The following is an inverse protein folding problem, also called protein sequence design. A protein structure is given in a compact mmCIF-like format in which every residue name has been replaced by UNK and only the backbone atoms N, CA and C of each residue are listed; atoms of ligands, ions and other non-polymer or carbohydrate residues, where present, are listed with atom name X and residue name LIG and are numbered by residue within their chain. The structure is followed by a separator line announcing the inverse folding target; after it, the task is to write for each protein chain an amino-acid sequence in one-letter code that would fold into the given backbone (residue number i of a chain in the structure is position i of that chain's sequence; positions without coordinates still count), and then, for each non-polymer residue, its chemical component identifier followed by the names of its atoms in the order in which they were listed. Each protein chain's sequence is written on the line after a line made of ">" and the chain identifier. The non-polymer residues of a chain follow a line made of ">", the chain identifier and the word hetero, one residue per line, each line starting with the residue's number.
data_IF_748912682066
#
_entry.id   IF_748912682066
#
_cell.length_a   1.000
_cell.length_b   1.000
_cell.length_c   1.000
_cell.angle_alpha   90.00
_cell.angle_beta   90.00
_cell.angle_gamma   90.00
#
_symmetry.space_group_name_H-M   'P 1'
#
loop_
_entity.id
_entity.type
_entity.pdbx_description
1 polymer ?
#
# COMPACT_ATOMS: atom_id res chain seq x y z
N UNK A 1 -1.82 14.31 5.03
CA UNK A 1 -1.27 14.56 6.07
C UNK A 1 -0.23 13.97 6.32
N UNK A 2 1.08 14.51 7.23
CA UNK A 2 2.20 14.03 7.36
C UNK A 2 2.58 12.86 8.39
N UNK A 3 2.97 11.97 7.88
CA UNK A 3 2.73 10.70 9.18
C UNK A 3 4.17 11.51 9.72
N UNK A 4 5.49 11.86 9.21
CA UNK A 4 6.64 11.92 9.56
C UNK A 4 7.03 13.08 8.81
N UNK A 5 8.60 13.43 9.03
CA UNK A 5 8.64 14.83 8.18
C UNK A 5 9.12 14.15 6.76
N UNK A 6 9.27 13.37 6.36
CA UNK A 6 9.32 12.89 4.89
C UNK A 6 8.69 12.09 4.21
N UNK A 7 7.54 11.07 5.11
CA UNK A 7 6.25 10.44 5.00
C UNK A 7 5.26 11.49 4.72
N UNK A 8 4.53 11.13 3.80
CA UNK A 8 3.47 12.14 3.51
C UNK A 8 1.64 10.83 3.26
N UNK A 9 1.30 10.73 4.44
CA UNK A 9 -0.55 10.45 3.47
C UNK A 9 -1.15 10.92 2.57
N UNK A 10 -1.05 10.27 1.58
CA UNK A 10 -1.93 10.60 -0.24
C UNK A 10 -2.84 9.94 -0.07
N UNK A 11 -3.46 9.22 0.78
CA UNK A 11 -4.87 8.44 0.75
C UNK A 11 -6.10 8.83 0.80
N UNK A 12 -7.19 8.14 0.73
CA UNK A 12 -8.43 9.06 0.77
C UNK A 12 -9.29 7.97 1.86
N UNK A 13 -10.55 8.74 1.96
CA UNK A 13 -11.38 8.27 3.13
C UNK A 13 -13.04 8.04 1.82
N UNK A 14 -13.23 7.20 2.10
CA UNK A 14 -14.78 6.49 1.15
C UNK A 14 -15.81 6.44 2.26
N UNK A 15 -16.69 7.28 2.14
CA UNK A 15 -17.93 7.09 2.76
C UNK A 15 -18.90 6.94 2.49
N UNK A 16 -18.62 6.60 1.17
CA UNK A 16 -19.92 5.95 -0.28
C UNK A 16 -20.05 4.62 0.54
N UNK A 17 -18.82 3.62 0.27
CA UNK A 17 -19.54 2.39 0.52
C UNK A 17 -20.04 1.18 2.09
N UNK A 18 -20.92 0.64 2.18
CA UNK A 18 -21.82 0.44 3.21
C UNK A 18 -20.82 -0.97 3.61
N UNK A 19 -20.69 -1.81 2.28
CA UNK A 19 -19.96 -3.16 2.28
C UNK A 19 -18.39 -3.03 1.89
N UNK A 20 -17.52 -3.43 2.76
CA UNK A 20 -16.50 -3.92 2.58
C UNK A 20 -16.59 -5.41 1.78
N UNK A 21 -15.66 -5.43 0.87
CA UNK A 21 -15.52 -6.57 0.33
C UNK A 21 -17.07 -7.45 -0.06
N UNK A 22 -17.90 -6.53 -0.01
CA UNK A 22 -19.70 -7.32 -0.22
C UNK A 22 -20.31 -7.43 0.94
N UNK A 23 -19.37 -7.94 2.10
CA UNK A 23 -19.87 -8.70 3.26
C UNK A 23 -19.68 -7.63 4.37
N UNK A 24 -18.72 -7.12 4.96
CA UNK A 24 -18.59 -6.45 5.98
C UNK A 24 -19.15 -4.93 5.85
N UNK A 25 -19.70 -4.65 6.73
CA UNK A 25 -20.50 -3.95 7.09
C UNK A 25 -19.61 -2.52 7.23
N UNK A 26 -19.56 -1.55 6.98
CA UNK A 26 -18.69 -0.32 7.24
C UNK A 26 -19.31 1.11 7.01
N UNK A 27 -20.02 1.25 8.16
CA UNK A 27 -21.14 2.25 8.10
C UNK A 27 -20.31 3.89 9.00
N UNK A 28 -19.12 3.38 9.08
CA UNK A 28 -18.52 4.46 9.67
C UNK A 28 -17.36 4.99 7.90
N UNK A 29 -17.28 3.80 6.91
CA UNK A 29 -16.79 4.25 5.04
C UNK A 29 -15.63 3.35 5.54
N UNK A 30 -14.52 3.86 4.55
CA UNK A 30 -13.16 2.61 4.83
C UNK A 30 -12.15 3.89 4.56
N UNK A 31 -10.86 4.02 4.65
CA UNK A 31 -9.54 4.37 4.07
C UNK A 31 -8.98 3.97 3.40
N UNK A 32 -8.80 3.82 2.40
CA UNK A 32 -7.40 3.79 1.48
C UNK A 32 -6.24 3.92 1.73
N UNK A 33 -5.28 3.63 1.66
CA UNK A 33 -3.95 4.01 2.29
C UNK A 33 -2.91 3.98 1.69
N UNK A 34 -1.94 5.17 1.27
CA UNK A 34 -1.30 5.39 0.31
C UNK A 34 -0.71 6.46 0.70
N UNK A 35 0.82 6.76 0.41
CA UNK A 35 1.82 7.34 0.76
C UNK A 35 2.96 7.65 -0.16
N UNK A 36 3.36 9.40 0.05
CA UNK A 36 4.62 9.41 -0.62
C UNK A 36 5.75 9.75 0.43
N UNK A 37 6.99 8.59 0.35
CA UNK A 37 8.32 8.89 1.00
C UNK A 37 9.00 9.78 0.17
N UNK A 38 9.51 11.11 0.85
CA UNK A 38 10.36 11.77 -0.02
C UNK A 38 11.87 11.69 0.37
N UNK A 39 12.76 11.91 -0.77
CA UNK A 39 14.22 11.65 -0.42
C UNK A 39 14.63 12.31 -1.70
N UNK A 40 16.13 11.71 -1.92
CA UNK A 40 16.80 11.82 -2.99
C UNK A 40 16.29 11.20 -4.12
N UNK A 41 15.68 9.84 -3.93
CA UNK A 41 14.53 9.51 -5.03
C UNK A 41 13.16 9.28 -3.90
N UNK A 42 12.36 9.56 -4.87
CA UNK A 42 10.85 9.44 -4.13
C UNK A 42 9.90 8.00 -4.51
N UNK A 43 9.87 7.79 -3.61
CA UNK A 43 8.22 6.29 -3.76
C UNK A 43 7.07 6.72 -3.44
N UNK A 44 6.10 6.09 -3.80
CA UNK A 44 5.07 6.49 -3.31
C UNK A 44 4.36 4.83 -3.56
N UNK A 45 3.85 4.72 -1.98
CA UNK A 45 3.23 3.36 -1.65
C UNK A 45 1.96 2.79 -1.89
N UNK A 46 1.28 1.58 -2.23
CA UNK A 46 0.21 1.50 -2.94
C UNK A 46 -0.72 2.33 -3.32
N UNK A 47 -1.78 2.30 -4.50
CA UNK A 47 -2.88 2.98 -4.81
C UNK A 47 -3.93 3.34 -3.80
N UNK A 48 -5.31 3.54 -4.37
CA UNK A 48 -6.33 3.31 -3.64
C UNK A 48 -7.40 3.15 -4.96
N UNK A 49 -8.78 2.63 -4.37
CA UNK A 49 -9.97 2.23 -5.18
C UNK A 49 -9.67 3.05 -6.39
N UNK A 50 -10.06 2.39 -7.61
CA UNK A 50 -10.56 3.26 -9.04
C UNK A 50 -11.32 4.56 -8.87
N UNK A 51 -12.57 4.56 -8.04
CA UNK A 51 -13.29 5.56 -7.73
C UNK A 51 -13.20 6.92 -7.10
N UNK A 52 -12.15 6.92 -6.53
CA UNK A 52 -10.70 7.55 -6.05
C UNK A 52 -9.74 8.31 -6.59
N UNK A 53 -9.89 7.85 -7.53
CA UNK A 53 -8.34 8.34 -8.79
C UNK A 53 -8.06 9.84 -8.72
N UNK A 54 -9.00 10.57 -9.09
CA UNK A 54 -8.24 12.19 -9.31
C UNK A 54 -7.99 12.89 -7.70
N UNK A 55 -8.86 12.20 -6.90
CA UNK A 55 -8.52 12.69 -5.50
C UNK A 55 -7.27 11.98 -5.01
N UNK A 56 -7.00 10.89 -5.55
CA UNK A 56 -5.33 10.17 -5.00
C UNK A 56 -4.69 11.25 -5.83
N UNK A 57 -4.61 11.55 -6.86
CA UNK A 57 -3.58 11.67 -8.01
C UNK A 57 -3.54 13.20 -7.50
N UNK A 58 -4.56 14.14 -6.98
CA UNK A 58 -4.22 15.54 -7.26
C UNK A 58 -3.41 15.47 -5.37
N UNK A 59 -3.95 14.33 -4.48
CA UNK A 59 -2.98 14.57 -3.29
C UNK A 59 -1.67 13.76 -3.22
N UNK A 60 -1.52 12.95 -4.77
CA UNK A 60 0.26 12.51 -4.69
C UNK A 60 0.85 13.92 -5.36
N UNK A 61 -0.21 14.41 -6.13
CA UNK A 61 0.34 15.65 -7.10
C UNK A 61 1.08 16.90 -6.06
N UNK A 62 0.11 17.04 -5.18
CA UNK A 62 0.61 17.79 -4.04
C UNK A 62 1.82 17.39 -2.65
N UNK A 63 1.93 16.41 -2.82
CA UNK A 63 2.68 15.56 -1.72
C UNK A 63 4.47 15.72 -2.53
N UNK A 64 4.01 15.53 -4.24
CA UNK A 64 5.47 15.43 -4.90
C UNK A 64 5.99 16.90 -4.77
N UNK A 65 5.06 18.41 -4.95
CA UNK A 65 5.34 18.92 -5.11
C UNK A 65 6.24 19.36 -6.21
N UNK A 66 5.80 19.22 -6.95
CA UNK A 66 6.29 19.41 -8.45
C UNK A 66 7.97 18.59 -8.72
N UNK A 67 8.00 17.35 -7.77
CA UNK A 67 9.07 16.33 -8.04
C UNK A 67 8.72 15.25 -8.88
N UNK A 68 9.62 14.67 -9.69
CA UNK A 68 8.45 13.19 -9.93
C UNK A 68 9.02 11.91 -9.28
N UNK A 69 7.99 11.14 -9.07
CA UNK A 69 8.22 10.05 -8.32
C UNK A 69 9.37 9.07 -9.29
N UNK A 70 10.18 8.36 -8.47
CA UNK A 70 11.06 7.40 -8.67
C UNK A 70 10.32 5.76 -8.92
N UNK A 71 9.66 6.07 -7.73
CA UNK A 71 9.57 4.11 -7.60
C UNK A 71 7.75 4.13 -7.10
N UNK A 72 6.80 3.29 -7.31
CA UNK A 72 5.87 2.56 -6.85
C UNK A 72 5.82 1.36 -6.55
N UNK A 73 5.60 1.92 -5.31
CA UNK A 73 5.52 0.37 -4.75
C UNK A 73 4.13 -0.47 -4.23
N UNK A 74 3.94 -1.39 -4.60
CA UNK A 74 2.67 -2.51 -4.82
C UNK A 74 3.22 -3.48 -3.86
N UNK A 75 2.18 -2.79 -2.63
CA UNK A 75 2.44 -4.22 -1.80
C UNK A 75 1.65 -4.84 -1.58
N UNK A 76 0.36 -4.75 -2.22
CA UNK A 76 -0.84 -6.01 -2.13
C UNK A 76 -1.43 -5.32 -3.56
N UNK A 77 -2.72 -6.33 -3.94
CA UNK A 77 -2.98 -6.09 -5.74
C UNK A 77 -4.43 -6.08 -5.25
N UNK A 78 -4.77 -6.45 -4.21
CA UNK A 78 -6.51 -5.60 -4.27
C UNK A 78 -6.82 -4.60 -4.82
N UNK A 79 -8.12 -4.13 -5.16
CA UNK A 79 -8.53 -3.33 -6.20
C UNK A 79 -8.01 -1.63 -5.56
N UNK A 80 -8.55 -1.58 -3.97
CA UNK A 80 -7.90 -0.70 -3.16
C UNK A 80 -6.67 -0.20 -2.77
N UNK A 81 -5.98 -0.95 -3.46
CA UNK A 81 -4.60 -0.93 -3.36
C UNK A 81 -3.89 -0.85 -4.67
N UNK A 82 -4.29 -1.32 -5.78
CA UNK A 82 -3.85 -1.37 -7.03
C UNK A 82 -4.52 -0.59 -8.18
N UNK A 83 -5.86 -0.45 -7.74
CA UNK A 83 -6.47 0.09 -9.48
C UNK A 83 -6.45 1.21 -10.09
N UNK A 84 -5.27 1.87 -9.41
CA UNK A 84 -4.99 3.18 -10.19
C UNK A 84 -3.50 2.57 -10.18
N UNK A 85 -3.19 1.87 -10.81
CA UNK A 85 -1.67 1.52 -11.11
C UNK A 85 -1.54 2.14 -12.63
N UNK A 86 -2.09 1.93 -13.24
CA UNK A 86 -2.55 2.49 -14.66
C UNK A 86 -2.35 3.60 -15.44
N UNK A 87 -4.00 4.35 -14.14
CA UNK A 87 -3.73 5.98 -14.14
C UNK A 87 -2.22 6.56 -13.78
N UNK A 88 -1.86 5.91 -12.52
CA UNK A 88 -0.59 6.77 -12.09
C UNK A 88 0.49 6.39 -13.51
N UNK A 89 0.49 5.56 -13.91
CA UNK A 89 2.01 5.40 -15.27
C UNK A 89 1.71 5.83 -16.19
N UNK A 90 0.27 6.55 -16.71
CA UNK A 90 0.22 7.37 -17.57
C UNK A 90 0.39 9.03 -17.05
N UNK A 91 0.74 9.47 -16.07
CA UNK A 91 0.87 10.81 -15.41
C UNK A 91 2.15 10.74 -15.57
N UNK A 92 2.89 9.64 -14.44
CA UNK A 92 4.33 9.25 -14.39
C UNK A 92 4.93 8.22 -14.63
N UNK A 93 4.93 8.20 -16.28
CA UNK A 93 5.84 7.54 -17.64
C UNK A 93 6.94 6.86 -16.83
N UNK A 94 7.84 7.65 -16.24
CA UNK A 94 9.19 7.19 -16.16
C UNK A 94 9.32 6.60 -14.87
N UNK A 95 8.32 6.06 -13.61
CA UNK A 95 8.02 5.73 -12.37
C UNK A 95 8.32 4.44 -12.92
N UNK A 96 9.28 3.60 -12.14
CA UNK A 96 9.81 2.00 -11.85
C UNK A 96 8.56 1.16 -10.49
N UNK A 97 8.14 0.30 -11.72
CA UNK A 97 6.93 -0.31 -10.20
C UNK A 97 8.40 -1.37 -9.52
N UNK A 98 7.66 -1.33 -8.41
CA UNK A 98 8.59 -2.57 -7.20
C UNK A 98 7.42 -3.05 -6.73
N UNK A 99 7.54 -4.53 -6.42
CA UNK A 99 6.52 -5.56 -6.31
C UNK A 99 7.33 -6.89 -6.34
N UNK A 100 6.97 -7.77 -5.69
CA UNK A 100 7.51 -9.26 -6.21
C UNK A 100 7.05 -9.74 -7.59
N UNK A 101 7.44 -11.09 -7.92
CA UNK A 101 7.04 -12.00 -9.38
C UNK A 101 5.63 -12.60 -9.58
N UNK A 102 4.63 -12.58 -7.76
CA UNK A 102 3.47 -12.87 -8.50
C UNK A 102 2.51 -11.53 -8.15
N UNK A 103 2.99 -10.19 -7.63
CA UNK A 103 2.42 -8.67 -8.12
C UNK A 103 2.43 -8.54 -9.84
N UNK A 104 3.51 -8.83 -10.47
CA UNK A 104 3.87 -9.01 -11.96
C UNK A 104 3.10 -9.31 -12.61
N UNK A 105 2.65 -10.66 -12.28
CA UNK A 105 1.59 -11.71 -12.70
C UNK A 105 0.69 -11.42 -12.62
N UNK A 106 -0.02 -10.49 -11.49
CA UNK A 106 -1.15 -10.24 -11.34
C UNK A 106 -1.17 -8.95 -11.77
N UNK A 107 -0.59 -8.00 -11.62
CA UNK A 107 -0.32 -6.77 -12.96
C UNK A 107 -0.80 -7.08 -14.46
N UNK A 108 0.16 -8.18 -14.66
CA UNK A 108 0.08 -8.56 -16.43
C UNK A 108 -1.37 -9.02 -16.49
N UNK A 109 -1.98 -9.43 -15.75
CA UNK A 109 -3.56 -10.35 -15.37
C UNK A 109 -4.86 -9.01 -15.48
N UNK A 110 -4.70 -7.60 -14.75
CA UNK A 110 -5.13 -7.06 -14.30
C UNK A 110 -5.20 -5.83 -15.61
N UNK A 111 -4.50 -5.61 -15.91
CA UNK A 111 -3.73 -4.27 -17.07
C UNK A 111 -2.88 -5.20 -18.02
N UNK A 112 -4.05 -5.84 -18.77
CA UNK A 112 -3.49 -6.29 -20.14
C UNK A 112 -2.89 -5.07 -21.10
N UNK A 113 -3.23 -4.37 -21.11
CA UNK A 113 -2.63 -3.14 -22.29
C UNK A 113 -1.21 -2.75 -21.74
N UNK A 114 -0.81 -3.25 -20.35
CA UNK A 114 0.14 -2.32 -20.12
C UNK A 114 1.77 -2.70 -19.91
N UNK A 115 2.40 -1.92 -20.96
CA UNK A 115 3.70 -2.38 -20.96
C UNK A 115 4.58 -2.34 -19.98
N UNK A 116 5.36 -3.22 -19.14
CA UNK A 116 6.26 -2.93 -18.04
C UNK A 116 8.04 -3.10 -18.44
N UNK A 117 8.30 -4.38 -18.98
CA UNK A 117 9.14 -4.78 -19.45
C UNK A 117 10.54 -3.72 -18.95
N UNK A 118 10.70 -2.67 -18.97
CA UNK A 118 11.71 -1.92 -18.97
C UNK A 118 11.42 -0.69 -17.28
N UNK A 119 10.28 -0.62 -16.90
CA UNK A 119 9.38 -0.69 -15.79
C UNK A 119 9.22 -1.13 -14.21
N UNK A 120 9.78 -2.21 -14.16
CA UNK A 120 9.67 -3.27 -13.27
C UNK A 120 11.11 -3.15 -12.52
N UNK A 121 10.77 -3.41 -11.36
CA UNK A 121 11.56 -3.60 -9.92
C UNK A 121 10.95 -4.83 -9.46
N UNK A 122 11.28 -6.42 -10.27
CA UNK A 122 11.34 -7.39 -9.18
C UNK A 122 12.04 -7.63 -7.98
N UNK A 123 11.39 -7.80 -7.05
CA UNK A 123 11.96 -7.87 -5.25
C UNK A 123 11.72 -9.23 -5.00
N UNK A 124 12.62 -9.35 -3.81
CA UNK A 124 12.61 -10.90 -3.21
C UNK A 124 12.27 -10.41 -1.76
N UNK A 125 11.76 -11.43 -0.98
CA UNK A 125 12.36 -11.31 0.58
C UNK A 125 13.45 -10.69 1.36
N UNK A 126 13.51 -10.07 2.26
CA UNK A 126 14.70 -9.38 2.47
C UNK A 126 15.39 -8.49 1.66
N UNK A 127 15.26 -8.35 0.51
CA UNK A 127 15.63 -7.11 -0.50
C UNK A 127 15.67 -5.96 -0.15
N UNK A 128 16.49 -4.47 -0.40
CA UNK A 128 16.56 -3.35 0.33
C UNK A 128 16.23 -2.60 -1.24
N UNK A 129 15.68 -1.37 -1.10
CA UNK A 129 15.83 -0.64 -1.70
C UNK A 129 16.36 1.25 -1.32
N UNK A 130 17.34 1.78 -1.29
CA UNK A 130 17.44 2.73 -1.16
C UNK A 130 17.25 4.03 -1.56
N UNK A 131 16.36 5.06 -0.62
CA UNK A 131 15.73 6.21 -1.52
C UNK A 131 16.80 7.18 -1.31
N UNK A 132 18.14 7.55 -0.55
CA UNK A 132 18.86 7.89 0.26
C UNK A 132 19.02 8.26 1.80
N UNK A 133 18.94 8.51 2.23
CA UNK A 133 18.68 8.57 3.54
C UNK A 133 17.52 7.03 4.22
N UNK A 134 16.66 6.72 3.73
CA UNK A 134 15.71 5.86 3.55
C UNK A 134 15.95 4.75 3.04
N UNK A 135 15.98 3.91 3.90
CA UNK A 135 16.36 2.35 3.25
C UNK A 135 15.46 1.13 3.65
N UNK A 136 14.23 1.19 2.41
CA UNK A 136 13.16 0.57 2.53
C UNK A 136 13.45 -1.08 2.67
N UNK A 137 13.25 -1.95 3.74
CA UNK A 137 13.51 -3.70 3.80
C UNK A 137 12.10 -4.39 3.03
N UNK A 138 12.13 -4.92 1.94
CA UNK A 138 10.57 -5.62 1.87
C UNK A 138 10.72 -7.00 2.50
N UNK A 139 9.80 -7.25 3.06
CA UNK A 139 8.88 -8.16 3.70
C UNK A 139 7.78 -9.13 3.46
N UNK A 140 8.04 -10.67 2.87
CA UNK A 140 6.84 -11.05 2.05
C UNK A 140 6.21 -11.48 3.57
N UNK A 141 4.60 -11.64 3.25
CA UNK A 141 3.82 -11.79 3.93
C UNK A 141 2.31 -12.72 3.45
N UNK A 142 3.05 -13.71 2.39
CA UNK A 142 2.37 -14.81 2.09
C UNK A 142 0.77 -14.88 2.60
N UNK A 143 -0.58 -14.95 1.83
CA UNK A 143 -1.90 -15.31 2.44
C UNK A 143 -2.08 -14.28 3.50
N UNK A 144 -1.15 -13.14 3.83
CA UNK A 144 -1.99 -12.00 4.26
C UNK A 144 -2.29 -10.87 4.00
N UNK A 145 -3.69 -10.89 2.98
CA UNK A 145 -4.37 -11.91 2.84
C UNK A 145 -4.16 -12.64 1.39
N UNK A 146 -3.61 -12.26 0.85
CA UNK A 146 -3.83 -12.68 -0.38
C UNK A 146 -1.94 -13.22 -0.67
N UNK A 147 -2.08 -13.84 -1.67
CA UNK A 147 -0.84 -14.56 -1.92
C UNK A 147 0.59 -13.66 -2.83
N UNK A 148 0.39 -12.48 -3.04
CA UNK A 148 1.52 -11.97 -3.29
C UNK A 148 1.99 -10.83 -2.46
N UNK A 149 0.99 -10.50 -1.33
CA UNK A 149 0.98 -9.61 -0.39
C UNK A 149 2.85 -9.57 0.48
N UNK A 150 3.29 -8.28 0.63
CA UNK A 150 4.92 -7.78 1.21
C UNK A 150 4.53 -6.41 1.88
N UNK A 151 5.09 -6.39 3.02
CA UNK A 151 5.66 -5.23 3.83
C UNK A 151 6.74 -4.73 3.22
N UNK A 152 6.61 -3.33 3.57
CA UNK A 152 7.74 -2.93 3.48
C UNK A 152 8.35 -2.18 4.66
N UNK A 153 9.45 -2.22 5.31
CA UNK A 153 9.83 -1.38 6.48
C UNK A 153 10.90 -0.40 6.33
N UNK A 154 10.26 0.59 6.85
CA UNK A 154 11.96 1.65 6.50
C UNK A 154 12.66 1.59 7.51
N UNK A 155 13.67 1.82 7.49
CA UNK A 155 14.55 1.61 8.64
C UNK A 155 15.06 2.73 9.51
N UNK A 156 14.98 3.91 8.72
CA UNK A 156 15.49 5.13 9.32
C UNK A 156 14.39 5.87 10.08
N UNK A 157 13.13 6.08 9.58
CA UNK A 157 11.88 6.47 10.49
C UNK A 157 11.38 5.22 11.01
N UNK A 158 11.56 4.22 11.15
CA UNK A 158 11.14 2.86 11.31
C UNK A 158 9.74 2.62 11.37
N UNK A 159 9.18 3.04 10.59
CA UNK A 159 7.55 2.62 9.72
C UNK A 159 7.34 1.10 9.07
N UNK A 160 6.70 0.99 9.77
CA UNK A 160 6.27 -0.59 9.10
C UNK A 160 4.85 0.09 7.95
N UNK A 161 5.31 -0.31 6.68
CA UNK A 161 3.82 -0.03 5.62
C UNK A 161 2.86 -1.47 5.68
N UNK A 162 2.29 -2.14 6.23
CA UNK A 162 1.61 -3.57 6.29
C UNK A 162 0.77 -3.89 5.69
N UNK A 163 0.32 -3.29 4.49
CA UNK A 163 -0.84 -3.12 3.34
C UNK A 163 -2.26 -3.40 4.63
N UNK A 164 -3.11 -4.61 4.33
CA UNK A 164 -3.78 -5.15 4.99
C UNK A 164 -3.75 -5.39 6.63
N UNK A 165 -2.65 -6.02 6.56
CA UNK A 165 -2.10 -6.65 7.86
C UNK A 165 -2.07 -5.34 8.77
N UNK A 166 -2.91 -5.80 10.14
CA UNK A 166 -2.87 -4.60 11.26
C UNK A 166 -3.91 -3.72 11.12
N UNK A 167 -4.63 -3.80 9.92
CA UNK A 167 -5.47 -2.54 9.77
C UNK A 167 -7.06 -2.82 10.67
N UNK A 168 -7.87 -1.63 10.71
CA UNK A 168 -9.46 -1.30 10.82
C UNK A 168 -10.12 -1.13 9.87
N UNK A 169 -11.57 -1.50 10.39
CA UNK A 169 -12.50 -0.74 9.02
C UNK A 169 -12.47 0.60 9.21
N UNK A 170 -12.84 1.75 8.85
CA UNK A 170 -13.87 2.79 9.18
C UNK A 170 -12.83 4.25 8.58
N UNK A 171 -13.27 5.29 8.03
CA UNK A 171 -12.21 6.09 7.40
C UNK A 171 -11.75 6.45 9.03
N UNK A 172 -10.76 7.64 8.49
CA UNK A 172 -9.43 8.23 9.03
C UNK A 172 -9.61 9.42 9.87
N UNK A 173 -10.98 9.77 9.73
CA UNK A 173 -11.51 11.36 9.72
C UNK A 173 -13.06 10.99 10.40
N UNK A 174 -13.41 9.87 11.11
CA UNK A 174 -14.29 9.55 11.79
C UNK A 174 -14.11 8.76 13.47
N UNK A 175 -14.55 9.51 14.23
CA UNK A 175 -14.66 9.05 15.96
C UNK A 175 -15.37 8.05 15.75
N UNK A 176 -14.33 6.52 16.26
CA UNK A 176 -15.12 5.53 16.29
C UNK A 176 -13.79 4.65 17.46
N UNK A 177 -14.33 3.90 18.14
CA UNK A 177 -13.80 2.94 18.96
C UNK A 177 -12.60 1.89 18.05
N UNK A 178 -11.58 2.67 18.35
CA UNK A 178 -10.32 1.48 17.33
C UNK A 178 -10.07 0.37 17.62
N UNK A 179 -10.30 -0.22 18.69
CA UNK A 179 -9.92 -1.89 18.77
C UNK A 179 -11.32 -2.54 18.61
N UNK A 180 -12.21 -2.31 18.78
CA UNK A 180 -13.47 -2.97 18.33
C UNK A 180 -13.24 -3.21 16.30
N UNK A 181 -12.91 -2.12 15.96
CA UNK A 181 -13.03 -2.25 14.57
C UNK A 181 -11.77 -2.56 13.83
N UNK A 182 -10.52 -2.64 15.02
CA UNK A 182 -9.16 -3.47 13.97
C UNK A 182 -9.58 -4.99 14.21
N UNK A 183 -9.97 -5.60 15.43
CA UNK A 183 -10.61 -6.87 15.94
C UNK A 183 -11.64 -7.33 14.76
N UNK A 184 -12.37 -6.96 14.31
CA UNK A 184 -13.61 -7.09 13.56
C UNK A 184 -12.92 -7.15 12.28
N UNK A 185 -11.86 -6.05 11.84
CA UNK A 185 -10.98 -6.11 10.40
C UNK A 185 -10.04 -7.70 10.77
N UNK A 186 -9.34 -7.80 11.95
CA UNK A 186 -8.38 -8.93 12.10
C UNK A 186 -9.21 -9.99 11.82
N UNK A 187 -10.46 -10.62 12.77
CA UNK A 187 -10.91 -11.41 12.56
C UNK A 187 -11.42 -11.82 11.13
N UNK A 188 -11.91 -10.85 10.39
CA UNK A 188 -12.38 -10.96 9.15
C UNK A 188 -12.00 -11.70 8.11
N UNK A 189 -10.67 -10.64 8.05
CA UNK A 189 -9.86 -10.68 6.67
C UNK A 189 -8.78 -11.42 6.46
N UNK A 190 -7.87 -10.77 7.55
CA UNK A 190 -6.83 -11.37 8.61
C UNK A 190 -6.30 -12.84 9.12
N UNK A 191 -7.38 -12.82 9.85
CA UNK A 191 -7.18 -13.76 11.05
C UNK A 191 -7.37 -15.20 10.71
N UNK A 192 -8.24 -15.68 9.52
CA UNK A 192 -8.02 -16.86 9.31
C UNK A 192 -6.28 -17.55 8.46
N UNK A 193 -5.50 -16.61 8.60
CA UNK A 193 -4.35 -17.13 8.49
C UNK A 193 -3.27 -16.53 9.47
N UNK A 194 -3.69 -16.52 10.27
CA UNK A 194 -3.13 -16.18 11.50
C UNK A 194 -1.87 -16.81 12.13
N UNK A 195 -1.22 -17.84 11.01
CA UNK A 195 -0.20 -18.90 11.13
C UNK A 195 1.26 -17.82 10.58
N UNK A 196 0.28 -17.54 9.18
CA UNK A 196 1.40 -16.75 8.21
C UNK A 196 1.61 -14.98 9.14
N UNK A 197 0.73 -14.71 9.65
CA UNK A 197 0.97 -13.28 10.07
C UNK A 197 1.63 -13.42 11.10
N UNK A 198 1.32 -14.39 12.15
CA UNK A 198 2.41 -14.79 13.48
C UNK A 198 3.86 -15.02 13.21
N UNK A 199 4.68 -15.67 12.05
CA UNK A 199 5.42 -15.76 10.60
C UNK A 199 5.84 -13.68 10.38
N UNK A 200 4.73 -13.42 10.06
CA UNK A 200 5.23 -12.15 9.31
C UNK A 200 5.94 -11.21 11.15
N UNK A 201 4.95 -11.47 12.07
CA UNK A 201 5.27 -10.63 12.79
C UNK A 201 7.09 -10.75 14.03
N UNK A 202 7.33 -12.14 13.78
CA UNK A 202 8.67 -12.55 13.99
C UNK A 202 10.08 -11.96 13.04
N UNK A 203 9.42 -11.55 11.82
CA UNK A 203 10.81 -10.85 10.74
C UNK A 203 10.64 -9.29 11.13
N UNK A 204 9.55 -8.79 12.03
CA UNK A 204 9.66 -7.76 12.29
C UNK A 204 9.64 -7.24 13.73
N UNK A 205 9.22 -8.08 15.09
CA UNK A 205 10.00 -7.99 16.13
C UNK A 205 11.25 -7.80 16.36
N UNK A 206 12.43 -8.14 15.44
CA UNK A 206 13.98 -7.80 15.57
C UNK A 206 14.45 -7.05 14.77
N UNK A 207 13.10 -5.97 14.66
CA UNK A 207 14.01 -4.83 13.66
C UNK A 207 13.56 -3.43 14.26
#
# INVERSE_FOLDING_TARGET
>A
MKVTNDIIYVGVNDHQTDLFEGQYAVPNGMAYNSYVIRDEKVAVVDTVDVKFAHEWLDNVGAALGGTKPDYLIIQHMEPDHSANIYNFMKIYPDTTIVGNAKTFTMIANFFRDMDLDEKKLEVKNGDTLTLGKHELQFLFAPMVHWPEVMLTYDSYEKVLFSADAFGKFGALDVEEDWDDEARRYYIGIVGKYGMQVQNCLLYTSDA
#
